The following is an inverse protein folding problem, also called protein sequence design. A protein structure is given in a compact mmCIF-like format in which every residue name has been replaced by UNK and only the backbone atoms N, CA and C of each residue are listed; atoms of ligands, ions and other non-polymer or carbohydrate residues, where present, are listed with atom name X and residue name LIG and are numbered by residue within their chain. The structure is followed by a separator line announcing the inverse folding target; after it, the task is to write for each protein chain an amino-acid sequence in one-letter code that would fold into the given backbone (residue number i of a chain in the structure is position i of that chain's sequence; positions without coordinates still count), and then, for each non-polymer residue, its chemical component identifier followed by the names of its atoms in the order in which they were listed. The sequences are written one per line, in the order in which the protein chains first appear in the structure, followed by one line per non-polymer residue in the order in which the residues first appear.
data_IF_835788883738
#
_entry.id   IF_835788883738
#
_cell.length_a   1.000
_cell.length_b   1.000
_cell.length_c   1.000
_cell.angle_alpha   90.00
_cell.angle_beta   90.00
_cell.angle_gamma   90.00
#
_symmetry.space_group_name_H-M   'P 1'
#
loop_
_entity.id
_entity.type
_entity.pdbx_description
1 polymer ?
#
# COMPACT_ATOMS: atom_id res chain seq x y z
N UNK A 1 33.40 6.51 -6.19
CA UNK A 1 32.83 4.95 -5.60
C UNK A 1 31.40 5.80 -5.64
N UNK A 2 30.56 5.35 -6.25
CA UNK A 2 29.03 5.66 -5.76
C UNK A 2 28.59 4.40 -5.10
N UNK A 3 28.39 5.20 -3.76
CA UNK A 3 27.48 3.84 -2.71
C UNK A 3 26.30 3.43 -2.94
N UNK A 4 25.95 2.07 -2.83
CA UNK A 4 24.75 1.90 -3.22
C UNK A 4 24.01 1.95 -2.11
N UNK A 5 22.55 2.61 -3.00
CA UNK A 5 21.54 2.93 -2.11
C UNK A 5 20.48 2.16 -2.48
N UNK A 6 19.19 2.55 -1.76
CA UNK A 6 18.09 1.06 -1.63
C UNK A 6 18.48 0.11 -1.25
N UNK A 7 17.69 -0.85 -2.40
CA UNK A 7 17.56 -1.99 -2.01
C UNK A 7 19.12 -2.80 -2.15
N UNK A 8 19.64 -2.22 -3.32
CA UNK A 8 21.43 -2.33 -3.12
C UNK A 8 22.28 -2.41 -1.85
N UNK A 9 21.45 -1.38 -1.09
CA UNK A 9 22.59 -0.97 -0.05
C UNK A 9 22.16 -1.94 1.20
N UNK A 10 20.88 -2.25 1.10
CA UNK A 10 20.33 -4.01 1.99
C UNK A 10 21.15 -4.96 2.24
N UNK A 11 21.15 -5.28 0.57
CA UNK A 11 21.72 -6.10 0.35
C UNK A 11 23.18 -6.16 0.36
N UNK A 12 23.89 -5.21 -0.38
CA UNK A 12 25.52 -5.49 0.38
C UNK A 12 25.77 -5.32 1.87
N UNK A 13 24.71 -4.61 2.49
CA UNK A 13 25.12 -4.30 4.60
C UNK A 13 24.77 -5.93 4.76
N UNK A 14 23.74 -6.46 4.02
CA UNK A 14 23.55 -7.73 4.76
C UNK A 14 25.07 -8.82 4.35
N UNK A 15 24.87 -8.94 3.06
CA UNK A 15 26.35 -9.86 3.09
C UNK A 15 27.71 -9.38 3.73
N UNK A 16 27.62 -7.75 4.03
CA UNK A 16 28.56 -7.57 5.07
C UNK A 16 28.83 -8.47 5.97
N UNK A 17 27.68 -8.54 6.93
CA UNK A 17 26.89 -9.04 7.92
C UNK A 17 27.30 -10.27 8.24
N UNK A 18 26.89 -11.00 7.05
CA UNK A 18 27.28 -12.63 7.13
C UNK A 18 28.88 -13.07 6.70
N UNK A 19 29.89 -12.07 6.00
CA UNK A 19 31.11 -12.14 6.08
C UNK A 19 31.77 -12.23 7.72
N UNK A 20 30.90 -11.28 8.37
CA UNK A 20 31.53 -10.65 9.91
C UNK A 20 31.25 -11.90 10.85
N UNK A 21 29.93 -12.25 10.72
CA UNK A 21 29.56 -13.37 11.53
C UNK A 21 30.10 -14.79 10.94
N UNK A 22 30.66 -14.95 9.93
CA UNK A 22 31.46 -16.43 9.35
C UNK A 22 33.37 -15.94 9.84
N UNK A 23 33.62 -14.87 10.28
CA UNK A 23 35.04 -14.54 10.44
C UNK A 23 35.21 -14.77 12.13
N UNK A 24 33.77 -13.83 12.95
CA UNK A 24 33.88 -13.71 14.06
C UNK A 24 32.92 -14.42 15.07
N UNK A 25 32.35 -15.22 14.61
CA UNK A 25 30.95 -15.62 14.79
C UNK A 25 29.35 -14.40 14.97
N UNK A 26 28.33 -15.14 14.62
CA UNK A 26 27.07 -14.40 14.15
C UNK A 26 26.64 -13.56 15.71
N UNK A 27 27.14 -13.60 17.16
CA UNK A 27 26.83 -12.91 18.21
C UNK A 27 27.89 -11.74 18.27
N UNK A 28 29.09 -11.76 17.41
CA UNK A 28 30.16 -10.66 17.69
C UNK A 28 29.67 -9.98 16.35
N UNK A 29 29.58 -10.48 15.39
CA UNK A 29 28.62 -9.49 14.03
C UNK A 29 27.38 -8.36 14.72
N UNK A 30 26.29 -9.47 15.44
CA UNK A 30 25.35 -8.47 15.90
C UNK A 30 25.84 -7.45 16.78
N UNK A 31 26.86 -7.69 17.73
CA UNK A 31 27.55 -6.45 18.80
C UNK A 31 28.21 -5.62 18.14
N UNK A 32 28.74 -6.00 16.66
CA UNK A 32 29.33 -4.82 16.35
C UNK A 32 28.71 -3.72 15.10
N UNK A 33 27.59 -4.90 14.92
CA UNK A 33 26.31 -4.25 13.74
C UNK A 33 25.77 -3.18 14.60
N UNK A 34 25.13 -3.46 15.94
CA UNK A 34 24.79 -2.52 16.92
C UNK A 34 25.51 -1.31 17.18
N UNK A 35 26.71 -1.50 17.79
CA UNK A 35 27.49 -0.44 17.96
C UNK A 35 27.97 0.58 17.14
N UNK A 36 27.81 0.25 15.47
CA UNK A 36 28.00 0.81 14.30
C UNK A 36 26.83 1.81 14.42
N UNK A 37 25.18 1.19 14.38
CA UNK A 37 24.17 1.77 14.62
C UNK A 37 24.16 2.95 15.72
N UNK A 38 24.38 2.24 16.82
CA UNK A 38 24.42 3.34 17.79
C UNK A 38 25.61 4.43 17.44
N UNK A 39 26.58 4.38 16.76
CA UNK A 39 27.33 5.77 16.55
C UNK A 39 26.58 7.07 15.56
N UNK A 40 25.70 6.20 14.77
CA UNK A 40 24.88 6.46 13.83
C UNK A 40 23.26 7.28 14.31
N UNK A 41 23.33 7.37 16.22
CA UNK A 41 22.47 7.66 16.81
C UNK A 41 21.23 6.60 17.41
N UNK A 42 21.18 5.45 16.00
CA UNK A 42 20.40 4.47 15.82
C UNK A 42 20.60 3.21 17.05
N UNK A 43 19.46 3.23 17.94
CA UNK A 43 19.43 2.59 19.18
C UNK A 43 18.80 1.41 18.85
N UNK A 44 19.49 -0.22 18.67
CA UNK A 44 18.94 -1.39 18.34
C UNK A 44 19.93 -2.02 19.63
N UNK A 45 18.70 -3.46 19.95
CA UNK A 45 19.50 -4.47 20.43
C UNK A 45 19.77 -5.10 19.69
N UNK A 46 20.68 -6.36 20.33
CA UNK A 46 21.51 -7.55 19.72
C UNK A 46 20.13 -8.44 18.98
N UNK A 47 19.65 -8.39 19.65
CA UNK A 47 18.17 -9.54 19.37
C UNK A 47 17.31 -8.60 18.15
N UNK A 48 17.16 -7.30 18.24
CA UNK A 48 17.07 -6.41 16.59
C UNK A 48 17.24 -6.78 15.46
N UNK A 49 19.17 -6.73 15.46
CA UNK A 49 20.05 -7.13 14.24
C UNK A 49 19.64 -8.61 14.23
N UNK A 50 19.65 -9.28 15.29
CA UNK A 50 19.54 -10.98 14.52
C UNK A 50 17.75 -10.97 13.92
N UNK A 51 16.86 -9.82 14.69
CA UNK A 51 15.51 -10.79 13.48
C UNK A 51 16.03 -9.93 12.32
N UNK A 52 16.43 -8.46 12.25
CA UNK A 52 16.67 -8.13 11.11
C UNK A 52 17.73 -9.31 10.23
N UNK A 53 18.41 -9.57 10.31
CA UNK A 53 19.34 -10.82 9.89
C UNK A 53 18.60 -11.92 8.85
N UNK A 54 17.21 -12.66 10.03
CA UNK A 54 16.54 -13.37 9.68
C UNK A 54 15.63 -13.25 8.70
N UNK A 55 15.23 -12.03 8.62
CA UNK A 55 14.14 -11.07 7.69
C UNK A 55 14.54 -11.21 6.42
N UNK A 56 15.88 -10.97 6.36
CA UNK A 56 16.65 -10.66 4.84
C UNK A 56 16.87 -11.93 4.51
N UNK A 57 17.55 -13.21 5.42
CA UNK A 57 17.70 -13.97 4.74
C UNK A 57 16.43 -14.56 4.51
N UNK A 58 15.14 -14.73 5.04
CA UNK A 58 13.91 -14.96 4.69
C UNK A 58 13.98 -14.78 3.44
N UNK A 59 13.92 -13.52 3.42
CA UNK A 59 13.37 -12.38 2.07
C UNK A 59 14.06 -13.00 0.47
N UNK A 60 15.58 -12.73 1.12
CA UNK A 60 16.47 -13.70 -0.36
C UNK A 60 16.14 -15.45 -0.66
N UNK A 61 15.53 -15.67 0.42
CA UNK A 61 15.26 -17.48 0.45
C UNK A 61 13.93 -17.43 -0.57
N UNK A 62 12.75 -16.08 -0.47
CA UNK A 62 11.77 -15.98 -1.40
C UNK A 62 10.70 -16.36 -0.12
N UNK A 63 11.28 -16.74 0.86
CA UNK A 63 10.11 -17.20 2.25
C UNK A 63 9.14 -16.41 2.52
N UNK A 64 9.43 -14.94 2.61
CA UNK A 64 8.49 -13.80 2.77
C UNK A 64 8.00 -13.49 1.31
N UNK A 65 6.66 -13.65 1.46
CA UNK A 65 5.35 -13.48 0.12
C UNK A 65 4.58 -12.33 1.00
N UNK A 66 4.70 -10.98 1.03
CA UNK A 66 3.51 -10.23 1.84
C UNK A 66 2.33 -9.90 0.73
N UNK A 67 2.21 -10.41 -0.29
CA UNK A 67 1.28 -9.91 -1.56
C UNK A 67 0.46 -11.62 -0.93
N UNK A 68 0.63 -12.66 -0.56
CA UNK A 68 0.01 -13.61 -0.65
C UNK A 68 -0.75 -13.45 0.75
N UNK A 69 0.57 -12.93 1.96
CA UNK A 69 -0.60 -12.86 3.19
C UNK A 69 -1.95 -12.29 3.15
N UNK A 70 -1.73 -10.87 2.76
CA UNK A 70 -2.05 -10.04 2.35
C UNK A 70 -3.78 -10.44 1.93
N UNK A 71 -4.06 -11.08 0.67
CA UNK A 71 -4.71 -11.95 -0.37
C UNK A 71 -5.53 -12.55 0.94
N UNK A 72 -4.78 -13.32 1.70
CA UNK A 72 -5.44 -14.42 2.86
C UNK A 72 -6.07 -13.55 4.11
N UNK A 73 -5.30 -12.66 4.93
CA UNK A 73 -6.39 -11.58 5.62
C UNK A 73 -7.19 -11.31 4.80
N UNK A 74 -7.39 -11.15 4.23
CA UNK A 74 -8.36 -10.13 2.92
C UNK A 74 -9.36 -10.88 3.49
N UNK A 75 -9.37 -12.30 2.88
CA UNK A 75 -10.35 -13.20 2.27
C UNK A 75 -11.14 -13.45 4.21
N UNK A 76 -10.24 -13.84 4.72
CA UNK A 76 -10.49 -13.84 6.02
C UNK A 76 -11.72 -13.32 7.07
N UNK A 77 -11.26 -11.57 6.33
CA UNK A 77 -12.11 -10.69 6.73
C UNK A 77 -13.43 -10.29 6.15
N UNK A 78 -13.37 -10.62 4.77
CA UNK A 78 -14.57 -10.70 3.99
C UNK A 78 -15.42 -12.34 4.66
N UNK A 79 -14.51 -13.15 4.52
CA UNK A 79 -15.79 -14.26 5.38
C UNK A 79 -16.29 -13.91 6.87
N UNK A 80 -15.51 -13.12 7.56
CA UNK A 80 -16.08 -12.68 8.92
C UNK A 80 -17.74 -11.58 8.65
N UNK A 81 -17.15 -10.66 7.70
CA UNK A 81 -18.24 -10.08 7.44
C UNK A 81 -19.56 -10.49 6.75
N UNK A 82 -18.92 -11.51 5.95
CA UNK A 82 -20.52 -12.48 5.59
C UNK A 82 -20.86 -13.27 6.36
N UNK A 83 -20.21 -13.29 7.18
CA UNK A 83 -20.58 -14.76 8.54
C UNK A 83 -21.76 -13.33 9.48
N UNK A 84 -21.45 -12.64 9.72
CA UNK A 84 -21.89 -11.20 9.88
C UNK A 84 -23.65 -11.11 9.41
N UNK A 85 -23.08 -10.43 8.28
CA UNK A 85 -24.71 -10.13 7.77
C UNK A 85 -25.31 -11.21 6.88
N UNK A 86 -25.15 -12.34 6.71
CA UNK A 86 -25.76 -13.51 6.03
C UNK A 86 -27.24 -13.73 7.33
N UNK A 87 -26.93 -13.56 8.14
CA UNK A 87 -27.96 -14.03 9.33
C UNK A 87 -28.87 -12.77 8.96
N UNK A 88 -28.86 -11.31 9.01
CA UNK A 88 -29.23 -10.06 9.03
C UNK A 88 -30.13 -10.18 7.61
N UNK A 89 -29.50 -10.80 6.44
CA UNK A 89 -29.98 -10.55 5.10
C UNK A 89 -31.01 -11.82 5.03
N UNK A 90 -31.26 -12.49 6.27
CA UNK A 90 -32.06 -14.21 5.54
C UNK A 90 -33.67 -13.91 6.87
N UNK A 91 -33.05 -12.56 7.71
CA UNK A 91 -34.27 -12.30 9.05
C UNK A 91 -35.31 -10.97 7.89
N UNK A 92 -34.88 -11.10 7.40
CA UNK A 92 -35.83 -9.53 6.54
C UNK A 92 -36.88 -10.37 5.90
N UNK A 93 -38.62 -10.59 6.13
CA UNK A 93 -39.37 -11.07 5.62
C UNK A 93 -39.52 -10.19 3.78
N UNK A 94 -39.97 -11.22 2.82
CA UNK A 94 -40.04 -10.28 1.59
C UNK A 94 -41.25 -9.20 1.72
N UNK A 95 -40.86 -8.40 1.33
CA UNK A 95 -42.15 -6.80 0.71
C UNK A 95 -43.36 -7.81 0.38
N UNK A 96 -44.28 -7.47 1.03
CA UNK A 96 -45.56 -7.68 0.61
C UNK A 96 -46.14 -6.65 0.35
N UNK A 97 -46.78 -6.87 -1.21
CA UNK A 97 -47.71 -5.62 -2.15
C UNK A 97 -48.24 -5.06 -1.41
N UNK A 98 -47.95 -4.08 -1.69
CA UNK A 98 -49.18 -3.05 -1.17
C UNK A 98 -49.09 -1.20 -2.18
N UNK A 99 -49.81 -1.73 -2.47
CA UNK A 99 -50.27 -0.13 -3.77
C UNK A 99 -51.59 0.21 -2.53
N UNK A 100 -51.48 1.86 -2.55
CA UNK A 100 -52.14 2.45 -3.12
C UNK A 100 -52.46 3.80 -2.31
N UNK A 101 -52.18 4.56 -2.86
CA UNK A 101 -52.83 6.28 -3.04
C UNK A 101 -53.33 7.13 -1.30
N UNK A 102 -52.34 8.11 -0.74
CA UNK A 102 -53.30 9.45 0.05
C UNK A 102 -51.98 10.85 -0.33
N UNK A 103 -52.19 11.70 -1.36
CA UNK A 103 -52.58 13.13 -0.89
C UNK A 103 -51.01 13.63 -0.46
N UNK A 104 -50.59 14.42 -1.51
CA UNK A 104 -50.14 15.54 -1.37
C UNK A 104 -50.29 16.83 -0.31
N UNK A 105 -49.25 17.67 0.53
CA UNK A 105 -49.70 18.76 0.62
C UNK A 105 -47.96 19.24 0.34
N UNK A 106 -48.40 20.46 -0.01
CA UNK A 106 -47.68 21.64 -0.64
C UNK A 106 -46.48 22.13 -0.09
N UNK A 107 -45.11 22.51 -0.93
CA UNK A 107 -43.80 22.75 -0.56
C UNK A 107 -43.83 24.24 0.25
N UNK A 108 -42.84 24.45 1.02
CA UNK A 108 -41.19 25.63 1.33
C UNK A 108 -40.88 25.41 2.70
N UNK A 109 -39.93 25.90 2.72
CA UNK A 109 -39.08 26.80 2.07
C UNK A 109 -38.07 26.13 2.44
N UNK A 110 -36.91 26.29 1.54
CA UNK A 110 -35.38 26.72 2.15
C UNK A 110 -34.48 25.84 3.25
N UNK A 111 -33.83 24.77 2.17
CA UNK A 111 -31.88 24.74 2.70
C UNK A 111 -31.70 23.45 1.75
N UNK A 112 -31.55 23.66 0.60
CA UNK A 112 -30.93 22.84 -0.48
C UNK A 112 -29.40 23.21 -0.96
N UNK A 113 -28.49 23.08 -0.13
CA UNK A 113 -26.87 23.09 -0.35
C UNK A 113 -26.20 21.90 0.32
N UNK A 114 -26.15 21.14 -0.86
CA UNK A 114 -24.56 20.12 -1.08
C UNK A 114 -24.27 19.70 0.31
N UNK A 115 -25.26 18.39 0.38
CA UNK A 115 -24.04 17.28 1.19
C UNK A 115 -23.35 16.81 -0.23
N UNK A 116 -22.02 17.35 -0.09
CA UNK A 116 -20.71 16.90 -0.78
C UNK A 116 -20.43 15.28 -0.23
N UNK A 117 -21.16 14.45 -0.95
CA UNK A 117 -20.30 13.21 -1.85
C UNK A 117 -19.40 13.38 -1.39
N UNK A 118 -18.46 13.15 -0.53
CA UNK A 118 -17.19 12.58 -0.45
C UNK A 118 -17.05 11.55 -1.31
N UNK A 119 -16.74 11.78 -2.81
CA UNK A 119 -16.16 11.08 -3.65
C UNK A 119 -14.81 10.43 -3.41
N UNK A 120 -14.28 9.09 -2.99
CA UNK A 120 -13.23 8.52 -2.62
C UNK A 120 -12.31 8.83 -3.67
N UNK A 121 -11.68 9.92 -3.74
CA UNK A 121 -11.09 10.70 -4.80
C UNK A 121 -9.86 9.74 -5.22
N UNK A 122 -10.63 8.63 -6.52
CA UNK A 122 -9.54 7.75 -6.86
C UNK A 122 -7.96 8.31 -7.29
N UNK A 123 -7.14 7.72 -6.60
CA UNK A 123 -5.65 8.42 -6.01
C UNK A 123 -4.72 8.58 -7.70
N UNK A 124 -5.44 8.84 -8.83
CA UNK A 124 -4.44 8.81 -10.13
C UNK A 124 -3.88 10.30 -9.76
N UNK A 125 -2.58 10.38 -10.01
CA UNK A 125 -1.68 11.25 -9.92
C UNK A 125 -2.59 12.17 -11.44
N UNK A 126 -2.57 13.27 -11.09
CA UNK A 126 -2.65 14.45 -11.79
C UNK A 126 -1.82 14.46 -12.61
N UNK A 127 -2.19 15.21 -14.24
CA UNK A 127 -1.70 14.91 -15.33
C UNK A 127 -0.38 16.04 -15.22
N UNK A 128 -0.44 17.20 -14.52
CA UNK A 128 0.84 18.16 -13.61
C UNK A 128 1.43 17.28 -12.70
N UNK A 129 0.76 16.00 -12.21
CA UNK A 129 2.03 15.68 -11.16
C UNK A 129 2.34 14.71 -11.92
N UNK A 130 2.05 14.02 -12.91
CA UNK A 130 2.86 13.05 -14.60
C UNK A 130 3.95 13.70 -15.17
N UNK A 131 3.33 14.99 -15.63
CA UNK A 131 4.21 15.61 -16.91
C UNK A 131 4.68 16.93 -16.41
N UNK A 132 4.49 17.75 -15.09
CA UNK A 132 5.13 18.88 -14.24
C UNK A 132 4.60 20.25 -15.37
N UNK A 133 3.89 20.51 -15.84
CA UNK A 133 3.69 21.59 -17.05
C UNK A 133 2.84 22.62 -15.93
N UNK A 134 2.98 23.53 -16.04
CA UNK A 134 2.27 24.76 -15.14
C UNK A 134 1.03 24.81 -15.68
N UNK A 135 0.79 24.72 -17.06
CA UNK A 135 -0.55 24.52 -17.82
C UNK A 135 -0.76 23.22 -17.85
N UNK A 136 -2.45 23.12 -17.92
CA UNK A 136 -3.28 22.07 -18.24
C UNK A 136 -2.99 21.42 -19.44
N UNK A 137 -3.27 22.66 -20.41
CA UNK A 137 -3.38 22.47 -22.25
C UNK A 137 -1.87 21.69 -22.31
N UNK A 138 -0.59 22.10 -22.01
CA UNK A 138 0.94 21.40 -22.11
C UNK A 138 0.64 20.07 -21.24
N UNK A 139 0.21 19.90 -20.12
CA UNK A 139 -0.18 18.55 -19.86
C UNK A 139 -0.70 17.44 -20.26
N UNK A 140 -1.52 17.99 -20.89
CA UNK A 140 -2.78 17.52 -22.00
C UNK A 140 -1.59 17.46 -23.65
N UNK A 141 -0.90 18.43 -23.88
CA UNK A 141 -0.13 17.80 -25.47
C UNK A 141 0.61 16.92 -24.74
N UNK A 142 1.20 16.54 -23.64
CA UNK A 142 2.12 15.50 -23.18
C UNK A 142 1.72 14.30 -23.19
N UNK A 143 0.75 14.12 -22.89
CA UNK A 143 0.10 13.08 -22.57
C UNK A 143 -0.70 12.31 -23.84
N UNK A 144 -1.43 13.04 -24.74
CA UNK A 144 -1.51 12.64 -25.83
C UNK A 144 -0.17 11.94 -27.03
N UNK A 145 1.00 13.00 -26.80
CA UNK A 145 2.52 12.82 -27.20
C UNK A 145 3.04 11.32 -26.69
N UNK A 146 2.86 11.51 -25.33
CA UNK A 146 2.93 10.00 -24.71
C UNK A 146 2.23 8.66 -25.14
N UNK A 147 1.02 8.64 -24.94
CA UNK A 147 -0.13 7.97 -25.79
C UNK A 147 0.48 7.27 -27.41
N UNK A 148 0.88 8.10 -28.70
CA UNK A 148 1.23 8.23 -29.83
C UNK A 148 2.39 7.51 -29.66
N UNK A 149 3.85 7.45 -28.66
CA UNK A 149 4.62 6.86 -28.58
C UNK A 149 4.50 5.63 -28.27
N UNK A 150 3.96 5.43 -27.24
CA UNK A 150 3.27 3.78 -27.00
C UNK A 150 2.78 3.23 -27.80
N UNK A 151 1.77 3.95 -28.59
CA UNK A 151 1.21 2.82 -29.93
C UNK A 151 2.56 2.93 -30.87
N UNK A 152 3.33 3.36 -31.69
CA UNK A 152 4.24 3.60 -32.52
C UNK A 152 4.93 2.40 -31.89
N UNK A 153 5.45 2.29 -30.79
CA UNK A 153 6.31 0.95 -30.61
C UNK A 153 5.55 -0.22 -30.02
N UNK A 154 4.54 0.02 -30.16
CA UNK A 154 3.86 -1.01 -30.06
C UNK A 154 3.45 -2.03 -31.04
N UNK A 155 3.87 -1.27 -32.42
CA UNK A 155 3.14 -2.00 -33.50
C UNK A 155 4.95 -2.45 -34.23
#
# INVERSE_FOLDING_TARGET
MVDPKGTANLLHQHAEYNKLSDEYSPEVAAVLTQKNLSRSNVQVSVEQVDGWHQINEASIKGHLDLESESQIATAQATAVVDAILRPIVHALPEPADVVDESEVEDVDDEDQDEDEDEDEQDERPSLGDIFGYEDDEDNEEAAFDHILKLQENAG
#
